data_IF_692822548379
#
_entry.id   IF_692822548379
#
_cell.length_a   1.000
_cell.length_b   1.000
_cell.length_c   1.000
_cell.angle_alpha   90.00
_cell.angle_beta   90.00
_cell.angle_gamma   90.00
#
_symmetry.space_group_name_H-M   'P 1'
#
loop_
_entity.id
_entity.type
_entity.pdbx_description
1 polymer ?
#
# COMPACT_ATOMS: atom_id res chain seq x y z
N UNK A 1 -5.21 11.69 -12.52
CA UNK A 1 -6.64 11.95 -12.12
C UNK A 1 -7.48 10.75 -12.12
N UNK A 2 -7.37 9.43 -12.43
CA UNK A 2 -7.93 8.77 -13.00
C UNK A 2 -8.28 6.93 -11.67
N UNK A 3 -7.25 7.06 -10.74
CA UNK A 3 -6.79 5.88 -10.16
C UNK A 3 -8.20 5.60 -8.97
N UNK A 4 -8.32 6.72 -8.19
CA UNK A 4 -9.25 6.82 -7.33
C UNK A 4 -10.94 6.64 -7.80
N UNK A 5 -10.89 6.36 -9.02
CA UNK A 5 -12.25 5.96 -8.72
C UNK A 5 -12.36 4.23 -9.30
N UNK A 6 -11.25 3.65 -9.38
CA UNK A 6 -10.72 2.30 -8.64
C UNK A 6 -10.91 1.93 -7.61
N UNK A 7 -10.95 2.67 -6.99
CA UNK A 7 -11.14 2.25 -5.24
C UNK A 7 -12.57 2.10 -4.66
N UNK A 8 -13.13 3.02 -5.45
CA UNK A 8 -14.69 2.97 -5.49
C UNK A 8 -15.25 2.03 -6.05
N UNK A 9 -14.82 1.39 -7.33
CA UNK A 9 -15.17 0.32 -7.51
C UNK A 9 -15.00 -1.23 -7.20
N UNK A 10 -13.92 -1.25 -6.44
CA UNK A 10 -13.56 -2.46 -5.45
C UNK A 10 -14.56 -2.36 -4.32
N UNK A 11 -14.87 -1.27 -3.70
CA UNK A 11 -15.98 -1.11 -2.91
C UNK A 11 -17.06 -1.98 -3.44
N UNK A 12 -17.27 -1.79 -4.38
CA UNK A 12 -18.61 -2.39 -4.77
C UNK A 12 -18.41 -4.17 -5.89
N UNK A 13 -17.38 -4.18 -6.30
CA UNK A 13 -16.86 -5.72 -6.65
C UNK A 13 -16.76 -6.54 -5.98
N UNK A 14 -16.82 -6.65 -4.47
CA UNK A 14 -16.87 -7.81 -3.72
C UNK A 14 -18.05 -8.91 -4.24
N UNK A 15 -18.52 -8.74 -4.57
CA UNK A 15 -19.65 -9.60 -5.64
C UNK A 15 -19.67 -9.91 -7.00
N UNK A 16 -18.76 -10.38 -7.37
CA UNK A 16 -18.37 -10.98 -8.42
C UNK A 16 -16.61 -11.36 -8.86
N UNK A 17 -16.73 -13.06 -9.14
CA UNK A 17 -15.35 -13.21 -9.40
C UNK A 17 -14.37 -13.10 -10.80
N UNK A 18 -13.15 -12.88 -10.33
CA UNK A 18 -12.31 -12.39 -11.41
C UNK A 18 -11.67 -13.46 -12.41
N UNK A 19 -11.38 -13.23 -13.72
CA UNK A 19 -10.70 -14.02 -14.37
C UNK A 19 -8.91 -13.37 -15.02
N UNK A 20 -8.04 -14.22 -14.50
CA UNK A 20 -6.83 -13.34 -14.53
C UNK A 20 -5.75 -14.31 -15.84
N UNK A 21 -5.25 -13.99 -16.77
CA UNK A 21 -4.85 -14.57 -17.82
C UNK A 21 -3.06 -13.67 -18.01
N UNK A 22 -2.00 -14.76 -17.84
CA UNK A 22 -0.78 -13.33 -17.32
C UNK A 22 0.08 -14.71 -18.49
N UNK A 23 0.76 -14.02 -19.53
CA UNK A 23 1.92 -14.92 -19.74
C UNK A 23 3.25 -13.37 -20.16
N UNK A 24 4.38 -14.68 -19.67
CA UNK A 24 5.73 -14.19 -19.83
C UNK A 24 6.69 -14.62 -21.05
N UNK A 25 7.37 -13.84 -21.17
CA UNK A 25 8.28 -14.95 -22.32
C UNK A 25 9.78 -14.23 -22.22
N UNK A 26 10.42 -15.17 -21.68
CA UNK A 26 11.87 -14.87 -21.78
C UNK A 26 12.53 -15.88 -23.06
N UNK A 27 13.58 -15.15 -23.82
CA UNK A 27 14.80 -16.12 -24.21
C UNK A 27 16.52 -16.47 -23.64
N UNK A 28 16.96 -17.12 -23.14
CA UNK A 28 18.18 -18.01 -23.33
C UNK A 28 18.97 -17.88 -24.16
N UNK A 29 20.49 -17.22 -23.78
CA UNK A 29 21.55 -17.69 -25.01
C UNK A 29 22.53 -17.60 -24.18
N UNK A 30 23.73 -18.70 -24.13
CA UNK A 30 25.13 -18.70 -23.58
C UNK A 30 25.93 -17.99 -24.42
N UNK A 31 27.30 -17.71 -24.16
CA UNK A 31 28.53 -17.68 -24.76
C UNK A 31 29.62 -18.05 -23.95
N UNK A 32 30.66 -18.40 -23.54
CA UNK A 32 31.61 -19.06 -22.53
C UNK A 32 32.97 -17.92 -22.87
N UNK A 33 33.55 -17.44 -21.69
CA UNK A 33 35.24 -17.96 -21.71
C UNK A 33 35.43 -16.67 -20.65
N UNK A 34 36.53 -17.52 -19.52
CA UNK A 34 37.23 -17.18 -18.28
C UNK A 34 38.00 -16.64 -18.51
N UNK A 35 38.51 -15.10 -18.00
CA UNK A 35 39.80 -14.39 -17.58
C UNK A 35 39.92 -14.14 -16.07
N UNK A 36 40.47 -14.61 -15.11
CA UNK A 36 41.32 -15.01 -13.89
C UNK A 36 41.98 -13.50 -13.36
N UNK A 37 41.32 -12.48 -13.23
CA UNK A 37 42.10 -11.85 -12.52
C UNK A 37 40.77 -11.17 -11.47
N UNK A 38 42.14 -11.87 -10.15
CA UNK A 38 41.71 -11.65 -8.55
C UNK A 38 42.60 -10.16 -8.14
N UNK A 39 41.36 -9.65 -8.60
CA UNK A 39 41.44 -8.02 -7.80
C UNK A 39 40.34 -7.90 -6.24
N UNK A 40 40.77 -8.27 -5.28
CA UNK A 40 40.07 -8.43 -3.63
C UNK A 40 39.96 -6.55 -4.17
N UNK A 41 38.96 -6.76 -4.17
CA UNK A 41 38.50 -4.78 -3.67
C UNK A 41 37.23 -5.62 -2.95
N UNK A 42 37.60 -4.86 -1.77
CA UNK A 42 36.73 -5.03 -0.80
C UNK A 42 36.31 -3.83 -0.90
N UNK A 43 34.64 -4.34 -2.16
CA UNK A 43 33.64 -3.10 -1.48
C UNK A 43 32.47 -3.74 -1.29
N UNK A 44 32.80 -3.40 0.29
CA UNK A 44 31.73 -3.08 1.42
C UNK A 44 30.54 -2.47 0.30
N UNK A 45 30.00 -3.89 0.04
CA UNK A 45 28.08 -2.82 -0.31
C UNK A 45 27.40 -2.45 0.99
N UNK A 46 27.60 -0.93 1.29
CA UNK A 46 27.32 -0.84 2.48
C UNK A 46 25.62 -1.12 1.78
N UNK A 47 24.43 -1.78 2.17
CA UNK A 47 23.69 -1.42 1.64
C UNK A 47 23.10 -0.51 2.99
N UNK A 48 23.09 0.78 2.41
CA UNK A 48 22.79 1.74 3.21
C UNK A 48 20.94 1.67 2.65
N UNK A 49 20.58 1.20 3.71
CA UNK A 49 18.86 1.49 3.64
C UNK A 49 18.44 2.49 2.86
N UNK A 50 17.55 2.19 2.06
CA UNK A 50 16.87 3.12 1.36
C UNK A 50 16.16 3.66 1.98
N UNK A 51 15.86 4.73 3.08
CA UNK A 51 15.56 5.24 3.25
C UNK A 51 14.28 5.65 2.63
N UNK A 52 12.93 5.04 3.16
CA UNK A 52 11.86 5.44 2.42
C UNK A 52 11.43 6.34 2.33
N UNK A 53 11.98 7.53 1.01
CA UNK A 53 12.17 8.54 0.82
C UNK A 53 10.52 9.62 1.10
N UNK A 54 9.81 8.30 1.32
CA UNK A 54 8.24 9.13 1.93
C UNK A 54 8.49 8.84 3.05
N UNK A 55 7.66 9.54 3.59
CA UNK A 55 7.06 9.47 5.25
C UNK A 55 5.75 10.22 5.12
N UNK A 56 4.81 10.08 6.34
CA UNK A 56 3.46 10.18 6.33
C UNK A 56 3.50 11.78 6.68
N UNK A 57 2.48 12.35 5.71
CA UNK A 57 2.76 13.89 5.73
C UNK A 57 1.80 13.92 7.05
N UNK A 58 1.78 15.76 8.72
CA UNK A 58 1.08 16.02 9.19
C UNK A 58 -0.68 15.96 8.63
N UNK A 59 -0.93 15.17 9.58
CA UNK A 59 -2.37 15.66 9.42
C UNK A 59 -3.03 16.67 9.32
N UNK A 60 -3.54 17.08 8.52
CA UNK A 60 -4.58 17.81 8.20
C UNK A 60 -5.62 18.24 9.09
N UNK A 61 -5.79 19.74 9.92
CA UNK A 61 -7.00 19.45 10.99
C UNK A 61 -8.41 19.16 10.47
N UNK A 62 -8.57 19.50 9.32
CA UNK A 62 -10.07 18.96 8.51
C UNK A 62 -10.38 16.94 8.70
N UNK A 63 -9.54 16.44 8.20
CA UNK A 63 -8.98 15.33 8.54
C UNK A 63 -8.69 14.52 9.78
N UNK A 64 -8.10 15.44 10.91
CA UNK A 64 -8.04 14.98 12.21
C UNK A 64 -9.72 14.89 12.87
N UNK A 65 -10.22 16.00 12.50
CA UNK A 65 -11.40 16.15 13.22
C UNK A 65 -12.38 14.90 12.86
N UNK A 66 -12.59 15.12 11.39
CA UNK A 66 -13.33 14.05 11.08
C UNK A 66 -13.20 12.21 11.37
N UNK A 67 -11.53 12.08 11.23
CA UNK A 67 -10.95 10.86 12.13
C UNK A 67 -11.56 10.38 13.21
N UNK A 68 -11.32 11.75 14.06
CA UNK A 68 -11.97 11.77 15.62
C UNK A 68 -13.59 11.29 15.56
N UNK A 69 -14.15 11.42 14.98
CA UNK A 69 -15.49 11.28 14.74
C UNK A 69 -16.29 9.60 14.21
N UNK A 70 -15.03 9.49 13.25
CA UNK A 70 -15.75 8.52 12.20
C UNK A 70 -14.69 7.20 12.54
N UNK A 71 -13.18 7.16 12.85
CA UNK A 71 -12.91 6.20 12.77
C UNK A 71 -12.35 5.51 14.79
N UNK A 72 -12.94 4.25 14.69
CA UNK A 72 -12.35 3.93 15.97
C UNK A 72 -11.62 3.61 16.68
N UNK A 73 -11.39 3.51 17.70
CA UNK A 73 -10.18 3.38 18.63
C UNK A 73 -9.02 4.72 18.11
N UNK A 74 -7.72 4.32 18.30
CA UNK A 74 -6.90 5.37 18.77
C UNK A 74 -5.58 4.88 17.42
N UNK A 75 -4.38 5.35 17.71
CA UNK A 75 -2.95 4.75 16.90
C UNK A 75 -2.97 4.81 15.34
N UNK A 76 -4.15 5.73 14.59
CA UNK A 76 -4.14 5.92 13.43
C UNK A 76 -2.99 7.03 12.99
N UNK A 77 -2.36 6.82 11.80
CA UNK A 77 -1.18 7.58 11.13
C UNK A 77 -2.16 8.07 9.81
N UNK A 78 -2.24 9.18 9.52
CA UNK A 78 -2.55 9.50 8.74
C UNK A 78 -1.63 9.45 7.09
N UNK A 79 -2.02 8.65 5.89
CA UNK A 79 -1.01 8.27 4.90
C UNK A 79 -1.50 9.17 3.95
N UNK A 80 -2.82 9.56 3.40
CA UNK A 80 -3.55 10.55 2.64
C UNK A 80 -4.58 11.06 2.40
N UNK A 81 -4.89 12.01 1.79
CA UNK A 81 -6.42 12.65 1.64
C UNK A 81 -6.17 13.22 -0.12
N UNK A 82 -7.67 12.56 -0.26
CA UNK A 82 -7.93 13.71 -1.81
C UNK A 82 -9.12 14.42 -1.34
N UNK A 83 -9.03 15.99 -1.59
CA UNK A 83 -9.96 16.69 -1.52
C UNK A 83 -10.37 17.12 -2.98
N UNK A 84 -11.43 16.95 -3.78
CA UNK A 84 -12.02 17.38 -5.16
C UNK A 84 -13.82 17.34 -5.19
N UNK A 85 -14.39 18.23 -5.44
CA UNK A 85 -15.76 18.09 -5.95
C UNK A 85 -16.43 16.75 -5.98
N UNK A 86 -15.84 16.01 -7.02
CA UNK A 86 -16.35 14.47 -6.84
C UNK A 86 -16.17 13.58 -5.64
N UNK A 87 -15.40 14.15 -4.97
CA UNK A 87 -14.74 12.91 -3.89
C UNK A 87 -13.75 13.57 -3.12
N UNK A 88 -13.98 13.72 -1.56
CA UNK A 88 -13.60 13.45 -0.12
C UNK A 88 -12.87 12.59 0.33
N UNK A 89 -11.53 12.07 0.63
CA UNK A 89 -11.14 10.60 1.07
C UNK A 89 -10.00 10.69 1.86
N UNK A 90 -9.73 10.32 2.95
CA UNK A 90 -8.58 9.98 3.52
C UNK A 90 -8.42 8.32 4.11
N UNK A 91 -6.99 7.99 3.66
CA UNK A 91 -6.74 6.58 4.13
C UNK A 91 -5.42 6.81 5.67
N UNK A 92 -5.79 5.75 6.07
CA UNK A 92 -5.06 5.57 7.49
C UNK A 92 -4.35 4.24 8.21
N UNK A 93 -3.35 4.40 8.65
CA UNK A 93 -2.87 3.09 9.09
C UNK A 93 -2.69 2.67 10.75
N UNK A 94 -2.81 1.85 11.51
CA UNK A 94 -2.58 1.76 12.56
C UNK A 94 -2.13 -0.28 12.76
N UNK A 95 -1.76 -0.01 14.17
CA UNK A 95 -1.01 -1.46 14.89
C UNK A 95 -0.42 -1.75 13.74
N UNK A 96 0.63 -1.71 13.44
CA UNK A 96 1.41 -2.45 12.16
C UNK A 96 2.41 -3.56 12.92
N UNK A 97 2.33 -4.74 12.72
CA UNK A 97 3.09 -5.97 13.29
C UNK A 97 3.50 -7.13 12.19
N UNK A 98 4.58 -7.30 12.71
CA UNK A 98 5.83 -8.26 11.27
C UNK A 98 5.49 -9.40 11.38
N UNK A 99 5.30 -9.56 10.48
CA UNK A 99 4.39 -11.10 10.37
C UNK A 99 4.81 -11.88 9.24
N UNK A 100 6.15 -12.93 8.68
CA UNK A 100 6.71 -14.10 8.26
C UNK A 100 6.74 -13.11 6.72
N UNK A 101 7.69 -12.09 6.86
CA UNK A 101 8.02 -11.03 5.82
C UNK A 101 7.32 -9.99 5.20
N UNK A 102 6.33 -9.84 5.85
CA UNK A 102 5.18 -8.71 5.93
C UNK A 102 4.86 -8.47 7.01
N UNK A 103 4.01 -6.69 7.38
CA UNK A 103 3.52 -5.59 7.91
C UNK A 103 2.03 -5.77 7.86
N UNK A 104 1.80 -6.48 8.60
CA UNK A 104 0.33 -6.34 8.96
C UNK A 104 -0.03 -5.09 9.30
N UNK A 105 -0.81 -4.38 8.82
CA UNK A 105 -1.89 -3.31 9.63
C UNK A 105 -3.36 -3.38 9.58
N UNK A 106 -4.16 -2.32 10.95
CA UNK A 106 -5.72 -1.89 9.99
C UNK A 106 -5.33 -0.86 9.13
N UNK A 107 -5.87 -0.52 7.79
CA UNK A 107 -6.38 0.42 7.21
C UNK A 107 -7.60 0.87 7.39
N UNK A 108 -7.50 2.21 7.95
CA UNK A 108 -8.67 3.13 8.11
C UNK A 108 -9.38 3.95 6.80
N UNK A 109 -10.93 3.81 6.39
CA UNK A 109 -11.17 5.03 4.92
C UNK A 109 -12.04 5.62 5.65
N UNK A 110 -12.37 6.62 5.11
CA UNK A 110 -13.17 7.82 5.52
C UNK A 110 -13.34 8.05 3.96
N UNK A 111 -14.76 8.34 3.42
CA UNK A 111 -15.11 8.62 1.74
C UNK A 111 -16.35 9.19 1.96
N UNK A 112 -16.28 10.14 1.17
CA UNK A 112 -17.44 11.48 0.87
C UNK A 112 -17.42 11.81 -0.82
N UNK A 113 -18.58 10.95 -0.76
CA UNK A 113 -19.20 11.65 -2.39
C UNK A 113 -19.74 12.45 -3.21
N UNK A 114 -19.51 13.69 -4.12
CA UNK A 114 -20.43 14.57 -4.74
C UNK A 114 -22.20 13.88 -4.65
N UNK A 115 -22.59 14.96 -3.90
CA UNK A 115 -24.11 14.52 -3.87
C UNK A 115 -24.37 13.71 -2.62
N UNK A 116 -23.54 13.41 -1.99
CA UNK A 116 -23.69 12.22 -0.53
C UNK A 116 -23.10 13.42 0.32
N UNK A 117 -24.36 13.46 1.44
CA UNK A 117 -23.90 13.93 2.75
C UNK A 117 -22.97 13.24 3.40
N UNK A 118 -23.67 11.98 3.40
CA UNK A 118 -22.96 11.18 4.51
C UNK A 118 -21.89 11.22 4.29
N UNK A 119 -21.01 10.46 5.38
CA UNK A 119 -19.44 10.08 5.19
C UNK A 119 -19.69 8.57 5.22
N UNK A 120 -18.85 7.44 4.71
CA UNK A 120 -18.87 6.29 4.55
C UNK A 120 -17.76 6.08 5.34
N UNK A 121 -17.21 5.07 6.26
CA UNK A 121 -16.02 4.76 6.89
C UNK A 121 -15.46 2.80 6.52
N UNK A 122 -14.85 2.78 6.85
CA UNK A 122 -14.21 1.13 6.79
C UNK A 122 -13.17 1.11 7.45
N UNK A 123 -12.69 -0.29 8.09
CA UNK A 123 -11.47 -0.70 8.81
C UNK A 123 -11.11 -2.09 8.48
N UNK A 124 -10.15 -2.34 7.12
CA UNK A 124 -9.81 -3.09 6.55
C UNK A 124 -8.44 -4.09 6.74
N UNK A 125 -8.53 -5.23 7.49
CA UNK A 125 -7.61 -5.65 7.49
C UNK A 125 -6.21 -5.99 6.49
N UNK A 126 -5.37 -4.92 6.08
CA UNK A 126 -4.47 -5.02 5.09
C UNK A 126 -3.31 -5.89 5.39
N UNK A 127 -1.90 -5.73 4.34
CA UNK A 127 -0.70 -5.75 4.53
C UNK A 127 0.77 -5.63 3.84
N UNK A 128 1.67 -5.02 4.24
CA UNK A 128 2.25 -4.64 3.36
C UNK A 128 3.38 -5.63 3.15
N UNK A 129 3.58 -6.39 1.55
CA UNK A 129 4.36 -7.57 1.45
C UNK A 129 5.65 -6.61 0.97
N UNK A 130 6.44 -7.32 1.81
CA UNK A 130 7.88 -6.41 1.78
C UNK A 130 8.46 -7.07 0.38
N UNK A 131 8.55 -7.77 0.89
CA UNK A 131 9.29 -9.26 -0.67
C UNK A 131 8.42 -8.67 -2.36
N UNK A 132 7.30 -8.47 -2.72
CA UNK A 132 6.87 -7.68 -2.95
C UNK A 132 6.84 -7.10 -3.77
N UNK A 133 6.62 -5.63 -2.69
CA UNK A 133 6.64 -4.07 -2.62
C UNK A 133 5.16 -4.01 -3.13
N UNK A 134 4.36 -4.67 -2.15
CA UNK A 134 2.74 -4.24 -2.88
C UNK A 134 1.93 -4.42 -1.69
N UNK A 135 0.99 -3.72 -1.39
CA UNK A 135 0.13 -3.55 -0.50
C UNK A 135 -1.37 -5.01 -0.85
N UNK A 136 -1.31 -5.80 0.46
CA UNK A 136 -2.61 -6.84 0.29
C UNK A 136 -3.83 -6.58 1.29
N UNK A 137 -4.75 -7.12 0.63
CA UNK A 137 -5.82 -6.45 1.74
C UNK A 137 -6.49 -7.94 1.64
N UNK A 138 -7.13 -8.38 3.05
CA UNK A 138 -7.44 -9.99 3.47
C UNK A 138 -9.05 -9.89 3.15
N UNK A 139 -9.43 -10.80 2.17
CA UNK A 139 -10.90 -11.42 2.08
C UNK A 139 -11.69 -11.84 3.22
N UNK A 140 -12.20 -11.83 2.94
CA UNK A 140 -13.67 -12.32 4.17
C UNK A 140 -13.59 -14.00 4.53
N UNK A 141 -12.98 -14.87 2.96
CA UNK A 141 -12.66 -16.18 3.12
C UNK A 141 -10.90 -16.33 3.80
N UNK A 142 -10.72 -15.21 4.51
CA UNK A 142 -8.93 -15.37 4.72
C UNK A 142 -7.79 -15.06 3.87
N UNK A 143 -8.03 -15.03 2.71
CA UNK A 143 -7.07 -14.84 1.68
C UNK A 143 -6.47 -13.52 1.59
N UNK A 144 -5.16 -13.58 1.05
CA UNK A 144 -4.91 -12.13 0.69
C UNK A 144 -4.82 -11.98 -0.50
N UNK A 145 -5.82 -10.23 -1.13
CA UNK A 145 -4.91 -9.96 -2.57
C UNK A 145 -4.88 -9.29 -2.89
N UNK A 146 -4.21 -9.10 -3.87
CA UNK A 146 -3.36 -7.37 -4.07
C UNK A 146 -4.51 -6.25 -4.11
N UNK A 147 -4.04 -5.42 -3.39
CA UNK A 147 -4.88 -3.98 -3.23
C UNK A 147 -4.30 -3.18 -4.50
N UNK A 148 -5.55 -2.55 -5.10
CA UNK A 148 -4.46 -1.75 -6.10
C UNK A 148 -3.77 -0.84 -5.85
N UNK A 149 -3.06 -0.57 -5.42
CA UNK A 149 -2.23 0.82 -5.48
C UNK A 149 -2.15 1.91 -6.68
N UNK A 150 -2.09 3.18 -6.26
CA UNK A 150 -1.95 3.77 -7.34
C UNK A 150 -0.06 4.26 -7.41
N UNK A 151 0.17 5.34 -8.22
CA UNK A 151 1.29 5.61 -8.17
C UNK A 151 2.02 6.23 -6.99
N UNK A 152 3.10 5.85 -6.78
CA UNK A 152 3.50 6.19 -5.38
C UNK A 152 3.19 4.99 -4.00
N UNK A 153 2.70 4.06 -4.68
CA UNK A 153 1.93 3.01 -3.51
C UNK A 153 3.23 2.24 -3.30
N UNK A 154 4.49 1.92 -4.03
CA UNK A 154 5.80 1.38 -3.75
C UNK A 154 6.09 2.04 -2.75
N UNK A 155 6.78 3.18 -2.45
CA UNK A 155 7.46 3.96 -1.64
C UNK A 155 6.59 4.05 -0.20
N UNK A 156 5.04 3.82 -0.31
CA UNK A 156 4.21 3.70 1.08
C UNK A 156 4.55 2.25 1.95
N UNK A 157 4.76 1.20 0.27
CA UNK A 157 4.98 -0.24 1.27
C UNK A 157 6.05 0.16 1.74
N UNK A 158 7.14 0.58 1.16
CA UNK A 158 8.41 0.64 1.81
C UNK A 158 8.77 0.70 2.74
N UNK A 159 7.83 2.18 2.87
CA UNK A 159 7.78 2.70 4.76
C UNK A 159 7.03 1.99 5.45
N UNK A 160 5.53 1.30 5.04
CA UNK A 160 5.42 0.50 6.36
C UNK A 160 6.19 -0.62 6.43
N UNK A 161 6.88 -1.66 5.53
CA UNK A 161 8.01 -2.27 5.73
C UNK A 161 9.40 -1.78 6.84
N UNK A 162 9.14 -1.09 7.04
CA UNK A 162 10.36 0.18 7.56
C UNK A 162 9.63 -0.08 9.35
N UNK A 163 8.49 -0.40 8.89
CA UNK A 163 8.06 -0.35 10.61
C UNK A 163 7.36 -1.72 11.71
N UNK A 164 8.46 -2.66 10.91
CA UNK A 164 8.97 -3.52 11.56
C UNK A 164 9.45 -3.77 12.66
#
# INVERSE_FOLDING_TARGET
MFAFQRFVKLFEAADSPLDPSARIVMPLASCSLAFKVALASLLSLSSLPVQAEWQPMQEPAVWQSRRGELLPGDGWIFMEALDTPALKAAEYIRAPKAVDGAVEVEAGLLIQRAGQDQWRQRVLPMRANCSKGQLEQRRADGSWTVYPGRDGTVVKVRWICALR
#
